data_IF_477873035837
#
_entry.id   IF_477873035837
#
_cell.length_a   1.000
_cell.length_b   1.000
_cell.length_c   1.000
_cell.angle_alpha   90.00
_cell.angle_beta   90.00
_cell.angle_gamma   90.00
#
_symmetry.space_group_name_H-M   'P 1'
#
loop_
_entity.id
_entity.type
_entity.pdbx_description
1 polymer ?
#
# COMPACT_ATOMS: atom_id res chain seq x y z
N UNK A 1 -4.23 7.24 -5.75
CA UNK A 1 -4.86 7.04 -5.31
C UNK A 1 -5.81 7.26 -4.20
N UNK A 2 -6.49 8.74 -3.72
CA UNK A 2 -6.90 8.87 -2.82
C UNK A 2 -8.60 7.80 -3.35
N UNK A 3 -8.98 8.08 -5.04
CA UNK A 3 -9.99 7.87 -5.05
C UNK A 3 -10.00 6.01 -5.12
N UNK A 4 -9.34 5.57 -5.00
CA UNK A 4 -9.07 4.11 -4.73
C UNK A 4 -9.43 3.63 -3.68
N UNK A 5 -8.80 4.24 -2.57
CA UNK A 5 -9.34 4.21 -1.19
C UNK A 5 -10.62 4.64 -0.83
N UNK A 6 -11.16 5.71 -1.89
CA UNK A 6 -12.88 5.80 -1.64
C UNK A 6 -13.28 4.67 -2.13
N UNK A 7 -13.24 4.37 -3.05
CA UNK A 7 -13.88 3.04 -4.15
C UNK A 7 -13.61 1.80 -2.89
N UNK A 8 -13.19 1.94 -1.70
CA UNK A 8 -12.84 0.76 -1.60
C UNK A 8 -11.68 -0.33 -1.40
N UNK A 9 -10.70 -0.07 -2.84
CA UNK A 9 -10.10 -0.93 -2.80
C UNK A 9 -8.77 -0.92 -1.89
N UNK A 10 -8.52 -2.61 -1.42
CA UNK A 10 -7.36 -2.88 -0.64
C UNK A 10 -5.99 -3.35 -0.88
N UNK A 11 -5.35 -3.18 -0.13
CA UNK A 11 -4.56 -4.25 -0.27
C UNK A 11 -3.07 -3.75 -1.61
N UNK A 12 -3.16 -2.19 -1.26
CA UNK A 12 -2.33 -1.33 -2.37
C UNK A 12 -1.20 -1.45 -2.04
N UNK A 13 -0.12 -1.62 -2.85
CA UNK A 13 1.34 -1.96 -2.18
C UNK A 13 1.65 -0.37 -3.27
N UNK A 14 2.50 0.86 -2.04
CA UNK A 14 2.64 1.66 -2.54
C UNK A 14 4.56 1.91 -2.60
N UNK A 15 5.24 2.53 -3.87
CA UNK A 15 6.34 2.37 -3.41
C UNK A 15 7.09 3.53 -4.77
N UNK A 16 8.50 3.38 -4.42
CA UNK A 16 9.41 3.25 -3.56
C UNK A 16 8.91 3.51 -1.95
N UNK A 17 9.02 4.84 -1.79
CA UNK A 17 8.59 5.28 -0.46
C UNK A 17 7.56 5.60 -0.19
N UNK A 18 7.12 5.75 0.99
CA UNK A 18 5.74 6.00 1.51
C UNK A 18 5.80 7.72 1.30
N UNK A 19 4.90 8.31 1.22
CA UNK A 19 4.22 9.39 0.62
C UNK A 19 5.24 10.77 1.76
N UNK A 20 6.10 11.98 2.00
CA UNK A 20 6.55 12.24 3.33
C UNK A 20 5.83 12.96 4.12
N UNK A 21 4.37 13.93 3.03
CA UNK A 21 3.50 14.05 4.06
C UNK A 21 2.30 13.40 5.03
N UNK A 22 2.97 11.71 5.15
CA UNK A 22 2.21 11.20 6.28
C UNK A 22 2.65 11.24 7.19
N UNK A 23 1.75 11.65 8.87
CA UNK A 23 1.85 11.42 9.75
C UNK A 23 2.35 9.83 10.26
N UNK A 24 3.21 9.51 10.93
CA UNK A 24 2.91 7.97 11.44
C UNK A 24 1.60 7.84 11.63
N UNK A 25 1.14 8.64 12.59
CA UNK A 25 -0.68 8.09 12.96
C UNK A 25 -1.17 7.98 11.72
N UNK A 26 -1.34 9.04 10.59
CA UNK A 26 -2.00 9.10 9.32
C UNK A 26 -1.79 7.66 8.84
N UNK A 27 -0.18 6.87 8.28
CA UNK A 27 0.09 6.13 8.15
C UNK A 27 -0.43 4.73 8.38
N UNK A 28 -0.11 5.08 9.65
CA UNK A 28 -0.63 3.59 10.40
C UNK A 28 -2.42 3.11 10.09
N UNK A 29 -3.29 4.44 10.44
CA UNK A 29 -4.57 4.27 9.54
C UNK A 29 -4.82 3.85 8.18
N UNK A 30 -3.90 4.12 7.31
CA UNK A 30 -4.03 3.89 5.80
C UNK A 30 -3.34 2.48 6.28
N UNK A 31 -2.47 2.14 6.72
CA UNK A 31 -2.30 0.56 7.17
C UNK A 31 -3.59 -0.67 7.34
N UNK A 32 -3.83 -0.25 8.49
CA UNK A 32 -4.80 -0.75 9.57
C UNK A 32 -6.52 -1.09 8.24
N UNK A 33 -6.78 0.25 8.06
CA UNK A 33 -7.98 -0.04 6.93
C UNK A 33 -8.13 -0.24 5.63
N UNK A 34 -6.87 -0.11 5.26
CA UNK A 34 -6.30 -0.08 3.52
C UNK A 34 -5.69 -1.16 3.09
N UNK A 35 -4.79 -1.75 3.82
CA UNK A 35 -3.77 -2.73 3.89
C UNK A 35 -2.59 -1.83 2.97
N UNK A 36 -2.86 -0.91 3.26
CA UNK A 36 -1.51 0.10 2.37
C UNK A 36 0.01 -0.75 2.73
N UNK A 37 0.52 -1.36 2.29
CA UNK A 37 1.84 -1.83 1.87
C UNK A 37 3.12 -0.68 1.46
N UNK A 38 4.15 -1.14 1.55
CA UNK A 38 5.33 -0.87 0.68
C UNK A 38 5.47 -1.72 -0.19
N UNK A 39 6.50 -1.38 -1.31
CA UNK A 39 7.11 -2.56 -2.17
C UNK A 39 8.28 -3.11 -1.60
N UNK A 40 8.20 -4.56 -2.38
CA UNK A 40 9.74 -5.35 -1.87
C UNK A 40 10.34 -5.24 -2.96
N UNK A 41 11.51 -6.65 -2.91
CA UNK A 41 11.85 -6.95 -4.40
C UNK A 41 11.19 -6.95 -5.77
N UNK A 42 11.40 -6.86 -6.73
CA UNK A 42 11.02 -7.03 -7.64
C UNK A 42 10.73 -8.62 -7.48
N UNK A 43 10.95 -9.26 -7.64
CA UNK A 43 10.83 -11.10 -7.60
C UNK A 43 9.76 -11.30 -6.42
N UNK A 44 10.23 -10.97 -5.27
CA UNK A 44 8.75 -10.81 -3.90
C UNK A 44 7.60 -10.51 -4.61
N UNK A 45 7.95 -9.14 -5.22
CA UNK A 45 6.41 -8.77 -5.50
C UNK A 45 5.55 -9.02 -7.09
N UNK A 46 6.56 -9.84 -7.47
CA UNK A 46 6.20 -10.82 -8.74
C UNK A 46 5.47 -12.10 -8.64
N UNK A 47 5.99 -12.61 -7.72
CA UNK A 47 5.36 -13.69 -7.08
C UNK A 47 4.09 -13.45 -6.11
N UNK A 48 4.12 -12.48 -5.26
CA UNK A 48 3.17 -12.21 -4.75
C UNK A 48 1.99 -11.43 -5.28
N UNK A 49 2.16 -11.06 -6.33
CA UNK A 49 0.94 -10.92 -7.38
C UNK A 49 0.38 -11.84 -8.13
N UNK A 50 1.09 -12.80 -8.51
CA UNK A 50 1.03 -13.41 -10.05
C UNK A 50 0.60 -14.62 -9.37
N UNK A 51 1.03 -15.26 -7.85
CA UNK A 51 0.31 -16.78 -7.01
C UNK A 51 -1.16 -16.40 -6.68
N UNK A 52 -1.98 -17.37 -7.26
CA UNK A 52 -3.33 -17.05 -6.81
C UNK A 52 -3.80 -18.48 -6.59
#
# INVERSE_FOLDING_TARGET
>A
LLSLLYLGVKNIHLGPTLPGFLSPNVANVLVEKFGIAGIGTVDDDIALFMEQ
#
